data_IF_237728718285
#
_entry.id   IF_237728718285
#
_cell.length_a   1.000
_cell.length_b   1.000
_cell.length_c   1.000
_cell.angle_alpha   90.00
_cell.angle_beta   90.00
_cell.angle_gamma   90.00
#
_symmetry.space_group_name_H-M   'P 1'
#
loop_
_entity.id
_entity.type
_entity.pdbx_description
1 polymer ?
#
# COMPACT_ATOMS: atom_id res chain seq x y z
N UNK A 1 40.98 68.15 -9.81
CA UNK A 1 40.17 67.26 -9.39
C UNK A 1 39.04 66.75 -9.77
N UNK A 2 39.57 65.23 -10.02
CA UNK A 2 38.55 64.27 -10.68
C UNK A 2 37.94 63.15 -10.29
N UNK A 3 37.02 63.26 -10.22
CA UNK A 3 36.22 61.88 -9.27
C UNK A 3 35.89 61.12 -10.62
N UNK A 4 36.58 59.41 -10.45
CA UNK A 4 35.88 58.93 -10.86
C UNK A 4 34.69 57.99 -10.50
N UNK A 5 33.63 57.98 -10.68
CA UNK A 5 32.91 57.06 -10.93
C UNK A 5 32.78 55.41 -11.01
N UNK A 6 33.13 54.72 -10.62
CA UNK A 6 33.13 52.83 -10.57
C UNK A 6 31.43 52.56 -9.98
N UNK A 7 31.27 52.08 -11.35
CA UNK A 7 30.11 51.43 -11.78
C UNK A 7 29.70 50.21 -10.83
N UNK A 8 29.55 49.56 -10.11
CA UNK A 8 29.33 48.25 -9.98
C UNK A 8 28.31 47.28 -10.21
N UNK A 9 28.20 46.73 -11.17
CA UNK A 9 26.94 45.79 -11.66
C UNK A 9 27.04 44.63 -10.81
N UNK A 10 26.20 44.46 -10.06
CA UNK A 10 25.54 43.04 -9.52
C UNK A 10 24.95 42.27 -10.64
N UNK A 11 25.46 41.21 -10.66
CA UNK A 11 25.03 40.28 -10.99
C UNK A 11 24.06 39.21 -10.39
N UNK A 12 22.84 39.12 -10.27
CA UNK A 12 22.03 38.63 -9.73
C UNK A 12 21.61 36.75 -10.59
N UNK A 13 22.28 36.47 -10.04
CA UNK A 13 22.19 34.48 -10.09
C UNK A 13 21.28 34.37 -9.81
N UNK A 14 20.38 34.47 -10.88
CA UNK A 14 18.37 33.67 -10.51
C UNK A 14 18.97 32.20 -10.44
N UNK A 15 19.28 31.23 -9.27
CA UNK A 15 19.01 29.67 -9.24
C UNK A 15 17.68 29.26 -9.98
N UNK A 16 17.77 28.84 -10.55
CA UNK A 16 16.24 28.55 -11.27
C UNK A 16 16.22 27.35 -10.27
N UNK A 17 15.23 27.66 -9.51
CA UNK A 17 14.34 26.17 -8.43
C UNK A 17 13.34 25.77 -9.57
N UNK A 18 14.01 24.49 -10.30
CA UNK A 18 13.38 23.50 -10.93
C UNK A 18 12.64 22.41 -9.91
N UNK A 19 11.21 22.75 -9.58
CA UNK A 19 10.45 21.60 -8.92
C UNK A 19 11.17 20.50 -9.60
N UNK A 20 11.73 19.31 -8.38
CA UNK A 20 11.76 18.36 -8.62
C UNK A 20 10.81 17.33 -9.33
N UNK A 21 11.16 17.22 -11.00
CA UNK A 21 10.20 16.66 -11.05
C UNK A 21 9.49 14.78 -10.32
N UNK A 22 8.85 14.62 -10.00
CA UNK A 22 8.52 12.99 -9.66
C UNK A 22 8.97 11.79 -10.08
N UNK A 23 10.03 11.44 -8.67
CA UNK A 23 11.03 10.39 -9.96
C UNK A 23 10.37 9.32 -10.43
N UNK A 24 9.04 9.00 -10.08
CA UNK A 24 8.26 7.38 -10.99
C UNK A 24 7.37 7.69 -12.36
N UNK A 25 7.45 9.15 -12.46
CA UNK A 25 7.19 9.11 -13.79
C UNK A 25 8.04 8.90 -14.72
N UNK A 26 9.19 8.26 -14.84
CA UNK A 26 10.16 7.04 -15.52
C UNK A 26 9.42 5.90 -16.05
N UNK A 27 8.18 5.47 -15.10
CA UNK A 27 7.32 4.51 -15.44
C UNK A 27 6.47 4.36 -16.17
N UNK A 28 5.58 5.73 -15.63
CA UNK A 28 4.16 6.42 -16.39
C UNK A 28 4.09 7.83 -16.52
N UNK A 29 3.39 8.62 -16.78
CA UNK A 29 3.10 10.16 -16.72
C UNK A 29 2.10 10.19 -14.86
N UNK A 30 1.25 9.48 -15.58
CA UNK A 30 0.01 8.71 -14.10
C UNK A 30 0.33 7.91 -13.30
N UNK A 31 2.04 7.69 -13.11
CA UNK A 31 1.70 7.32 -11.74
C UNK A 31 1.63 8.02 -10.29
N UNK A 32 1.48 6.82 -9.52
CA UNK A 32 0.71 7.04 -8.51
C UNK A 32 1.09 7.53 -7.31
N UNK A 33 2.51 7.54 -6.83
CA UNK A 33 3.75 8.26 -6.38
C UNK A 33 3.30 9.92 -6.69
N UNK A 34 3.17 10.09 -8.10
CA UNK A 34 2.80 11.37 -8.67
C UNK A 34 1.78 12.19 -8.43
N UNK A 35 0.80 11.19 -8.37
CA UNK A 35 -0.77 12.10 -8.54
C UNK A 35 -0.73 12.79 -7.09
N UNK A 36 -1.31 14.00 -7.11
CA UNK A 36 -1.85 15.12 -5.93
C UNK A 36 -2.79 14.73 -5.34
N UNK A 37 -2.76 14.64 -3.78
CA UNK A 37 -4.11 14.81 -2.98
C UNK A 37 -5.52 14.77 -4.02
N UNK A 38 -6.80 14.21 -3.82
CA UNK A 38 -7.73 15.27 -4.01
C UNK A 38 -8.36 16.21 -2.95
N UNK A 39 -8.62 17.25 -4.21
CA UNK A 39 -8.55 18.62 -3.02
C UNK A 39 -10.19 18.80 -2.42
N UNK A 40 -10.80 17.95 -3.11
CA UNK A 40 -12.34 17.66 -2.74
C UNK A 40 -12.56 16.35 -1.81
N UNK A 41 -11.76 15.46 -1.27
CA UNK A 41 -11.13 14.96 -0.23
C UNK A 41 -11.47 15.39 0.90
N UNK A 42 -12.20 15.50 1.85
CA UNK A 42 -12.44 16.10 3.38
C UNK A 42 -12.25 15.24 4.27
N UNK A 43 -10.01 14.86 4.71
CA UNK A 43 -10.04 14.15 5.34
C UNK A 43 -10.02 14.49 6.90
N UNK A 44 -9.92 13.94 7.76
CA UNK A 44 -10.49 13.86 8.69
C UNK A 44 -8.74 13.12 9.71
N UNK A 45 -8.26 12.16 9.16
CA UNK A 45 -6.79 11.80 9.17
C UNK A 45 -5.94 10.57 7.99
N UNK A 46 -5.25 10.67 7.92
CA UNK A 46 -4.20 10.11 6.75
C UNK A 46 -3.19 9.27 7.22
N UNK A 47 -2.91 9.48 9.07
CA UNK A 47 -1.71 9.33 9.36
C UNK A 47 -1.09 7.33 9.52
N UNK A 48 -0.59 6.93 9.18
CA UNK A 48 0.38 5.52 9.80
C UNK A 48 1.11 5.99 10.37
N UNK A 49 0.90 5.27 11.97
CA UNK A 49 1.49 5.56 12.74
C UNK A 49 2.72 4.34 13.03
N UNK A 50 3.99 4.61 13.82
CA UNK A 50 4.81 3.61 13.59
C UNK A 50 3.63 2.30 14.74
N UNK A 51 3.13 2.70 15.52
CA UNK A 51 2.14 1.55 16.15
C UNK A 51 1.48 0.92 15.12
N UNK A 52 0.86 1.44 14.09
CA UNK A 52 0.13 0.74 12.53
C UNK A 52 0.75 0.17 12.18
N UNK A 53 2.32 0.72 12.09
CA UNK A 53 2.96 -0.44 10.88
C UNK A 53 3.67 -1.17 11.60
N UNK A 54 4.23 -1.81 12.74
CA UNK A 54 4.10 -3.11 13.62
C UNK A 54 2.98 -3.61 13.60
N UNK A 55 1.38 -2.92 14.04
CA UNK A 55 0.36 -4.25 14.20
C UNK A 55 -0.02 -4.57 12.50
N UNK A 56 0.62 -3.72 11.66
CA UNK A 56 0.51 -4.19 10.10
C UNK A 56 1.09 -5.53 9.86
N UNK A 57 2.60 -5.45 10.49
CA UNK A 57 3.55 -6.65 9.93
C UNK A 57 3.28 -7.69 11.18
N UNK A 58 2.68 -7.62 12.02
CA UNK A 58 2.70 -8.54 13.62
C UNK A 58 1.29 -9.46 12.60
N UNK A 59 0.09 -8.58 11.90
CA UNK A 59 -0.99 -9.20 11.10
C UNK A 59 -0.48 -9.97 9.72
N UNK A 60 0.27 -9.82 9.17
CA UNK A 60 0.73 -10.17 7.86
C UNK A 60 1.81 -11.42 8.20
N UNK A 61 2.52 -11.42 9.43
CA UNK A 61 3.45 -12.15 9.57
C UNK A 61 2.69 -13.31 10.19
N UNK A 62 1.81 -13.00 11.36
CA UNK A 62 0.74 -13.92 12.28
C UNK A 62 0.04 -15.01 11.29
N UNK A 63 -0.74 -14.25 10.08
CA UNK A 63 -1.22 -15.16 9.06
C UNK A 63 -0.66 -16.20 7.79
N UNK A 64 1.06 -15.39 7.71
CA UNK A 64 1.67 -16.23 6.84
C UNK A 64 1.95 -17.18 7.43
N UNK A 65 2.64 -16.94 8.81
CA UNK A 65 2.96 -18.19 9.97
C UNK A 65 2.04 -19.25 9.77
N UNK A 66 0.97 -19.32 10.14
CA UNK A 66 -0.54 -19.68 9.93
C UNK A 66 -1.28 -20.62 8.84
N UNK A 67 -0.68 -20.01 7.73
CA UNK A 67 -0.68 -20.87 6.19
C UNK A 67 0.49 -21.86 6.48
N UNK A 68 1.98 -21.00 6.98
CA UNK A 68 3.22 -22.04 5.89
C UNK A 68 3.42 -23.57 7.38
N UNK A 69 2.18 -23.38 8.09
CA UNK A 69 2.82 -24.26 9.57
C UNK A 69 1.81 -25.32 9.16
N UNK A 70 0.37 -25.07 8.10
CA UNK A 70 -0.26 -26.10 7.65
C UNK A 70 -1.80 -25.93 9.05
N UNK A 71 -1.89 -24.68 9.59
CA UNK A 71 -2.79 -24.72 10.61
C UNK A 71 -3.86 -23.36 10.06
N UNK A 72 -3.97 -23.48 9.02
CA UNK A 72 -5.19 -23.00 8.11
C UNK A 72 -6.63 -24.20 7.67
N UNK A 73 -7.70 -23.96 8.75
CA UNK A 73 -8.30 -25.20 9.01
C UNK A 73 -10.05 -24.90 8.15
N UNK A 74 -9.80 -23.81 7.44
CA UNK A 74 -11.22 -23.49 6.54
C UNK A 74 -11.86 -24.52 5.80
N UNK A 75 -11.05 -25.21 5.44
CA UNK A 75 -11.23 -26.48 4.67
C UNK A 75 -10.63 -27.88 5.38
N UNK A 76 -11.04 -28.19 6.68
CA UNK A 76 -10.28 -29.35 6.89
C UNK A 76 -10.85 -30.72 6.23
N UNK A 77 -12.12 -30.54 5.82
CA UNK A 77 -12.47 -31.87 5.32
C UNK A 77 -12.06 -31.90 4.16
N UNK A 78 -10.98 -30.65 3.16
CA UNK A 78 -10.52 -31.11 2.04
C UNK A 78 -8.89 -31.15 2.48
N UNK A 79 -8.63 -31.46 3.65
CA UNK A 79 -7.28 -31.11 4.06
C UNK A 79 -6.61 -30.17 4.30
N UNK A 80 -7.00 -29.29 4.18
CA UNK A 80 -6.33 -27.49 4.89
C UNK A 80 -5.90 -26.98 3.39
N UNK A 81 -4.70 -26.03 3.58
CA UNK A 81 -3.68 -25.83 2.87
C UNK A 81 -3.03 -26.26 2.84
N UNK A 82 -1.69 -26.99 1.59
CA UNK A 82 -0.01 -26.91 2.26
C UNK A 82 0.42 -26.44 3.27
N UNK A 83 1.30 -26.81 3.43
CA UNK A 83 2.69 -25.93 4.57
C UNK A 83 3.42 -24.99 3.04
N UNK A 84 4.05 -24.30 3.48
CA UNK A 84 4.89 -23.29 2.88
C UNK A 84 6.13 -23.61 3.59
N UNK A 85 7.02 -23.91 2.67
CA UNK A 85 8.89 -24.26 3.21
C UNK A 85 9.73 -23.05 2.62
N UNK A 86 9.11 -21.59 1.90
CA UNK A 86 9.60 -20.66 2.03
C UNK A 86 9.18 -19.32 1.90
N UNK A 87 7.89 -18.95 2.80
CA UNK A 87 6.83 -18.20 3.15
C UNK A 87 8.01 -16.98 3.90
N UNK A 88 8.18 -15.84 3.29
CA UNK A 88 9.45 -14.88 3.83
C UNK A 88 8.68 -13.85 5.23
N UNK A 89 9.25 -13.67 5.65
CA UNK A 89 9.17 -12.87 6.72
C UNK A 89 8.67 -11.25 6.16
N UNK A 90 7.20 -10.66 6.72
CA UNK A 90 6.82 -9.10 5.57
C UNK A 90 7.61 -8.38 6.63
N UNK A 91 8.46 -7.41 5.89
CA UNK A 91 9.32 -6.54 6.54
C UNK A 91 8.28 -4.78 6.20
N UNK A 92 8.52 -3.85 6.69
CA UNK A 92 7.83 -2.63 6.34
C UNK A 92 9.01 -1.95 5.43
N UNK A 93 8.32 -1.07 4.21
CA UNK A 93 8.78 -0.95 2.89
C UNK A 93 8.18 0.85 3.00
N UNK A 94 9.04 1.82 3.46
CA UNK A 94 8.87 3.23 3.14
C UNK A 94 7.79 3.82 1.72
N UNK A 95 9.13 3.41 1.03
CA UNK A 95 8.56 3.85 -0.75
C UNK A 95 7.50 2.53 -1.13
N UNK A 96 7.10 1.86 -1.01
CA UNK A 96 5.87 1.03 -1.09
C UNK A 96 4.79 1.84 -0.20
N UNK A 97 4.83 2.30 0.75
CA UNK A 97 3.75 2.92 2.02
C UNK A 97 3.72 3.96 0.82
N UNK A 98 5.03 5.25 1.07
CA UNK A 98 4.80 6.65 0.21
C UNK A 98 3.78 6.34 -1.19
N UNK A 99 3.92 5.33 -2.10
CA UNK A 99 3.02 5.07 -3.18
C UNK A 99 1.52 4.70 -2.51
N UNK A 100 1.37 4.01 -1.82
CA UNK A 100 0.27 3.87 -0.92
C UNK A 100 -0.94 4.63 -0.41
N UNK A 101 -0.12 5.25 0.38
CA UNK A 101 -0.56 6.60 0.76
C UNK A 101 -1.11 7.74 -0.07
N UNK A 102 -0.09 7.41 -1.44
CA UNK A 102 -0.68 8.42 -2.56
C UNK A 102 -2.04 7.88 -2.88
N UNK A 103 -2.39 7.12 -3.05
CA UNK A 103 -3.34 6.06 -3.68
C UNK A 103 -4.76 6.49 -2.79
N UNK A 104 -4.08 6.38 -1.28
CA UNK A 104 -5.13 6.83 -0.38
C UNK A 104 -5.61 7.90 -0.34
N UNK A 105 -5.00 8.74 -0.64
CA UNK A 105 -5.38 10.27 -0.61
C UNK A 105 -6.18 11.24 -1.43
N UNK A 106 -6.23 9.86 -2.95
CA UNK A 106 -7.38 9.96 -4.07
C UNK A 106 -8.95 10.11 -3.37
N UNK A 107 -8.82 9.09 -2.21
CA UNK A 107 -10.37 8.75 -1.61
C UNK A 107 -11.31 8.10 -2.38
N UNK A 108 -10.29 6.94 -3.82
CA UNK A 108 -11.22 6.62 -4.58
C UNK A 108 -10.91 5.06 -4.46
N UNK A 109 -11.94 4.09 -4.31
CA UNK A 109 -11.44 2.71 -4.16
C UNK A 109 -11.30 2.49 -5.64
N UNK A 110 -9.73 2.60 -6.25
CA UNK A 110 -10.13 2.15 -7.62
C UNK A 110 -8.07 1.43 -7.10
N UNK A 111 -7.91 -0.12 -7.62
CA UNK A 111 -7.05 -0.46 -7.90
C UNK A 111 -6.32 0.27 -8.70
N UNK A 112 -5.17 0.21 -8.65
CA UNK A 112 -4.01 0.77 -9.74
C UNK A 112 -3.67 0.17 -10.93
N UNK A 113 -3.26 0.87 -11.69
CA UNK A 113 -2.46 0.25 -12.91
C UNK A 113 -1.22 -0.51 -12.62
N UNK A 114 -0.61 -1.30 -13.40
CA UNK A 114 0.26 -1.92 -13.03
C UNK A 114 1.51 -1.27 -13.21
N UNK A 115 1.38 -0.77 -13.82
CA UNK A 115 2.96 0.54 -14.42
C UNK A 115 2.58 1.59 -13.26
N UNK A 116 1.44 2.43 -12.59
CA UNK A 116 1.36 2.92 -11.66
C UNK A 116 1.68 2.34 -10.21
N UNK A 117 2.45 1.76 -10.39
CA UNK A 117 3.01 1.12 -8.63
C UNK A 117 4.28 0.72 -8.87
N UNK A 118 5.09 0.84 -9.88
CA UNK A 118 6.34 0.52 -9.87
C UNK A 118 7.37 1.21 -9.19
N UNK A 119 8.13 0.22 -8.92
CA UNK A 119 9.52 1.00 -8.07
C UNK A 119 10.42 0.06 -8.94
N UNK A 120 11.66 1.03 -8.89
CA UNK A 120 12.93 0.36 -9.54
C UNK A 120 13.53 -1.12 -8.99
N UNK A 121 13.10 -1.11 -7.96
CA UNK A 121 13.50 -2.90 -7.06
C UNK A 121 12.79 -3.97 -7.48
N UNK A 122 11.39 -4.14 -8.20
CA UNK A 122 10.82 -4.75 -8.86
C UNK A 122 8.89 -4.61 -8.88
N UNK A 123 8.36 -6.09 -9.20
CA UNK A 123 7.48 -6.00 -9.34
C UNK A 123 6.29 -5.40 -7.97
N UNK A 124 5.10 -4.79 -8.02
CA UNK A 124 4.03 -4.11 -7.04
C UNK A 124 3.00 -4.66 -7.06
N UNK A 125 2.71 -5.69 -5.82
CA UNK A 125 0.84 -5.83 -5.86
C UNK A 125 0.31 -5.01 -4.95
N UNK A 126 -1.23 -4.88 -4.76
CA UNK A 126 -1.43 -4.13 -3.88
C UNK A 126 -3.06 -5.01 -3.47
N UNK A 127 -3.11 -4.31 -2.25
CA UNK A 127 -4.47 -4.68 -1.69
C UNK A 127 -5.22 -3.51 -1.45
N UNK A 128 -6.39 -3.39 -1.82
CA UNK A 128 -7.00 -2.30 -0.97
C UNK A 128 -8.57 -2.95 0.07
N UNK A 129 -8.68 -1.80 1.13
CA UNK A 129 -9.52 -2.30 1.84
C UNK A 129 -10.47 -0.88 2.37
N UNK A 130 -11.68 -0.71 2.32
CA UNK A 130 -12.76 0.08 2.40
C UNK A 130 -13.49 -0.29 3.72
N UNK A 131 -13.59 0.71 4.55
CA UNK A 131 -15.13 0.50 5.72
C UNK A 131 -15.72 2.07 5.71
N UNK A 132 -16.94 2.09 5.69
CA UNK A 132 -17.99 3.01 6.28
C UNK A 132 -18.52 2.94 7.17
N UNK A 133 -17.67 2.30 8.72
CA UNK A 133 -17.95 2.99 9.70
C UNK A 133 -16.22 3.09 10.51
N UNK A 134 -17.24 4.41 11.50
CA UNK A 134 -16.13 4.36 12.21
C UNK A 134 -15.31 3.53 12.98
N UNK A 135 -14.45 3.05 12.93
CA UNK A 135 -13.63 2.27 13.92
C UNK A 135 -13.47 2.82 15.28
N UNK A 136 -13.52 1.93 16.07
CA UNK A 136 -13.46 2.33 17.51
C UNK A 136 -11.43 3.09 17.95
N UNK A 137 -10.92 2.19 17.10
CA UNK A 137 -9.48 2.22 17.30
C UNK A 137 -8.84 2.03 16.23
N UNK A 138 -7.31 2.70 15.66
CA UNK A 138 -6.44 1.58 14.21
C UNK A 138 -6.25 0.44 14.84
N UNK A 139 -6.13 -0.33 15.77
CA UNK A 139 -6.03 -1.97 16.02
C UNK A 139 -7.38 -2.26 15.26
N UNK A 140 -8.42 -1.91 15.84
CA UNK A 140 -9.56 -2.85 14.95
C UNK A 140 -9.91 -2.38 13.61
N UNK A 141 -9.33 -1.28 12.85
CA UNK A 141 -9.03 -1.14 11.47
C UNK A 141 -8.74 -2.03 10.88
N UNK A 142 -7.18 -2.33 11.51
CA UNK A 142 -6.27 -2.86 10.93
C UNK A 142 -6.59 -4.42 11.27
N UNK A 143 -6.83 -5.22 12.45
CA UNK A 143 -7.57 -6.21 12.65
C UNK A 143 -8.86 -6.92 11.81
N UNK A 144 -9.48 -5.81 11.36
CA UNK A 144 -10.55 -5.87 10.65
C UNK A 144 -10.15 -5.90 9.33
N UNK A 145 -9.41 -5.23 8.69
CA UNK A 145 -9.07 -5.27 7.22
C UNK A 145 -8.29 -6.36 6.84
N UNK A 146 -7.30 -6.91 8.27
CA UNK A 146 -6.91 -8.20 7.83
C UNK A 146 -7.79 -8.96 7.23
N UNK A 147 -8.58 -9.47 8.38
CA UNK A 147 -9.58 -10.73 8.92
C UNK A 147 -10.50 -10.32 7.23
N UNK A 148 -10.04 -9.32 6.99
CA UNK A 148 -11.27 -9.27 5.27
C UNK A 148 -10.64 -9.73 4.32
N UNK A 149 -9.09 -9.78 4.59
CA UNK A 149 -8.02 -10.08 3.19
C UNK A 149 -8.17 -11.50 3.14
N UNK A 150 -7.83 -11.98 4.78
CA UNK A 150 -7.38 -13.69 5.10
C UNK A 150 -8.67 -14.76 4.86
N UNK A 151 -10.16 -13.73 5.41
CA UNK A 151 -11.27 -14.67 5.16
C UNK A 151 -11.76 -14.63 3.20
N UNK A 152 -10.57 -14.34 2.32
CA UNK A 152 -11.36 -14.80 1.20
C UNK A 152 -10.49 -16.11 0.44
N UNK A 153 -9.73 -16.75 1.82
CA UNK A 153 -9.20 -17.98 1.49
C UNK A 153 -10.79 -19.32 1.98
N UNK A 154 -11.75 -18.60 1.67
CA UNK A 154 -13.08 -19.44 1.54
C UNK A 154 -13.23 -19.44 0.06
N UNK A 155 -12.86 -18.39 -0.33
CA UNK A 155 -12.99 -18.97 -2.05
C UNK A 155 -11.90 -19.28 -2.56
N UNK A 156 -10.84 -19.49 -1.95
CA UNK A 156 -9.26 -20.13 -2.78
C UNK A 156 -9.62 -21.56 -3.06
N UNK A 157 -9.26 -22.09 -3.98
CA UNK A 157 -8.85 -23.63 -4.06
C UNK A 157 -7.26 -23.68 -4.38
N UNK A 158 -6.93 -25.04 -2.97
CA UNK A 158 -5.53 -25.20 -2.82
C UNK A 158 -5.22 -25.50 -4.18
N UNK A 159 -5.35 -26.42 -4.94
CA UNK A 159 -5.04 -26.67 -6.29
C UNK A 159 -4.08 -25.46 -7.31
N UNK A 160 -4.93 -24.38 -7.02
CA UNK A 160 -3.76 -23.39 -7.28
C UNK A 160 -2.78 -22.82 -6.85
N UNK A 161 -2.03 -23.17 -5.73
CA UNK A 161 -1.05 -23.38 -4.52
C UNK A 161 0.03 -23.54 -5.93
N UNK A 162 -0.34 -24.83 -6.37
CA UNK A 162 0.95 -25.06 -7.58
C UNK A 162 0.90 -24.39 -8.85
N UNK A 163 -0.10 -23.54 -9.40
CA UNK A 163 -0.41 -23.25 -10.35
C UNK A 163 -1.57 -22.23 -10.48
N UNK A 164 -0.90 -21.19 -10.20
CA UNK A 164 -1.72 -20.04 -9.89
C UNK A 164 -2.57 -19.33 -10.52
N UNK A 165 -4.04 -19.16 -10.23
CA UNK A 165 -4.50 -18.31 -11.29
C UNK A 165 -5.47 -17.52 -10.65
N UNK A 166 -5.65 -15.89 -11.27
CA UNK A 166 -6.18 -15.00 -10.11
C UNK A 166 -7.83 -14.83 -10.70
N UNK A 167 -8.18 -14.95 -9.46
CA UNK A 167 -9.70 -14.22 -9.66
C UNK A 167 -9.84 -13.17 -8.37
N UNK A 168 -10.80 -12.55 -8.35
CA UNK A 168 -10.86 -11.45 -7.54
C UNK A 168 -11.52 -11.47 -6.25
N UNK A 169 -11.95 -12.70 -6.26
CA UNK A 169 -13.11 -12.80 -4.94
C UNK A 169 -11.98 -13.57 -3.79
N UNK A 170 -10.49 -13.57 -3.99
CA UNK A 170 -9.57 -14.42 -3.96
C UNK A 170 -8.08 -13.89 -3.90
N UNK A 171 -8.23 -12.52 -4.70
CA UNK A 171 -7.17 -11.73 -4.98
C UNK A 171 -6.39 -11.49 -3.57
N UNK A 172 -7.14 -10.92 -2.45
CA UNK A 172 -6.24 -9.72 -1.60
C UNK A 172 -5.45 -11.46 -0.64
N UNK A 173 -6.44 -12.31 -0.24
CA UNK A 173 -5.62 -13.30 -0.05
C UNK A 173 -4.17 -14.23 -0.76
N UNK A 174 -4.53 -13.75 -2.18
CA UNK A 174 -3.83 -14.69 -2.21
C UNK A 174 -2.00 -13.92 -2.24
N UNK A 175 -2.40 -12.20 -2.60
CA UNK A 175 -1.61 -11.54 -2.30
C UNK A 175 -0.89 -11.58 -0.61
N UNK A 176 -1.27 -11.68 0.74
CA UNK A 176 -1.54 -11.96 1.34
C UNK A 176 -0.53 -12.73 2.11
N UNK A 177 -0.35 -13.96 1.22
CA UNK A 177 0.43 -15.26 1.48
C UNK A 177 1.16 -15.44 0.58
N UNK A 178 1.43 -14.62 -0.25
CA UNK A 178 2.39 -15.30 -1.51
C UNK A 178 3.81 -15.42 -0.88
N UNK A 179 4.51 -16.40 -0.67
CA UNK A 179 5.99 -17.25 -0.12
C UNK A 179 6.78 -15.77 -0.41
N UNK A 180 7.41 -15.58 -2.04
CA UNK A 180 8.07 -14.70 -2.57
C UNK A 180 8.01 -12.92 -1.70
N UNK A 181 6.64 -12.40 -2.14
CA UNK A 181 6.77 -11.26 -1.48
C UNK A 181 6.83 -10.97 -0.09
N UNK A 182 8.12 -10.15 0.46
CA UNK A 182 8.65 -9.73 1.82
C UNK A 182 8.54 -8.39 2.14
N UNK A 183 7.82 -7.24 1.23
CA UNK A 183 7.51 -5.99 1.77
C UNK A 183 6.59 -5.75 1.40
N UNK A 184 5.95 -4.96 2.20
CA UNK A 184 4.68 -4.26 2.65
C UNK A 184 4.98 -2.73 2.92
N UNK A 185 4.28 -1.56 2.36
CA UNK A 185 4.13 -0.87 2.93
C UNK A 185 2.53 0.17 2.54
N UNK A 186 1.88 0.55 3.58
CA UNK A 186 0.55 0.51 3.53
C UNK A 186 0.28 2.47 4.00
N UNK A 187 -1.00 3.16 3.32
CA UNK A 187 -1.31 4.49 3.49
C UNK A 187 -3.07 3.66 3.81
N UNK A 188 -2.95 5.08 4.78
CA UNK A 188 -5.03 5.04 4.89
C UNK A 188 -5.22 6.53 4.65
N UNK A 189 -6.53 6.64 4.73
CA UNK A 189 -7.11 7.94 4.79
C UNK A 189 -8.46 7.68 5.28
N UNK A 190 -8.89 8.79 6.58
CA UNK A 190 -10.14 8.87 7.22
C UNK A 190 -11.07 10.02 6.59
N UNK A 191 -12.20 10.01 5.88
CA UNK A 191 -12.46 11.13 4.86
C UNK A 191 -13.90 11.53 5.24
N UNK A 192 -14.24 12.55 5.15
CA UNK A 192 -15.76 12.56 5.63
C UNK A 192 -16.51 12.31 3.70
N UNK A 193 -17.37 11.71 3.53
CA UNK A 193 -18.42 11.80 2.55
C UNK A 193 -19.60 11.78 3.30
N UNK A 194 -20.82 13.10 2.40
CA UNK A 194 -21.99 13.68 3.66
C UNK A 194 -21.95 13.68 4.63
N UNK A 195 -22.41 12.16 5.60
CA UNK A 195 -22.63 12.19 6.85
C UNK A 195 -21.80 11.02 7.22
N UNK A 196 -21.14 10.77 6.77
CA UNK A 196 -20.46 9.17 7.25
C UNK A 196 -19.10 9.57 7.03
N UNK A 197 -18.24 9.28 8.02
CA UNK A 197 -16.75 8.95 8.15
C UNK A 197 -16.39 7.69 7.35
N UNK A 198 -15.26 7.49 6.42
CA UNK A 198 -15.45 6.58 5.37
C UNK A 198 -13.73 6.16 5.61
N UNK A 199 -13.31 5.03 5.63
CA UNK A 199 -11.86 4.73 5.80
C UNK A 199 -11.85 4.11 4.86
N UNK A 200 -10.13 4.20 3.62
CA UNK A 200 -9.54 3.84 2.97
C UNK A 200 -8.26 3.32 2.88
N UNK A 201 -8.38 2.23 2.98
CA UNK A 201 -6.47 1.56 3.39
C UNK A 201 -6.26 1.80 1.64
N UNK A 202 -4.99 1.52 1.33
CA UNK A 202 -3.88 1.01 0.17
C UNK A 202 -3.08 0.23 0.94
N UNK A 203 -2.55 -1.05 0.74
CA UNK A 203 -0.90 -1.98 0.74
C UNK A 203 -0.88 -2.02 -0.52
N UNK A 204 0.81 -1.76 -0.49
CA UNK A 204 1.43 -2.30 -1.60
C UNK A 204 2.32 -3.21 -1.41
N UNK A 205 2.61 -4.46 -2.12
CA UNK A 205 3.40 -5.39 -1.55
C UNK A 205 4.50 -5.59 -2.79
N UNK A 206 6.10 -6.30 -2.18
CA UNK A 206 6.95 -6.27 -3.52
C UNK A 206 7.73 -7.36 -2.86
N UNK A 207 8.46 -8.04 -3.02
CA UNK A 207 8.05 -8.33 -4.89
C UNK A 207 6.71 -9.04 -5.18
N UNK A 208 5.93 -8.97 -6.28
CA UNK A 208 4.70 -9.25 -6.86
C UNK A 208 4.88 -10.76 -7.50
#
# INVERSE_FOLDING_TARGET
>A
MGHQLTAIVALFFITVVTCDECDYKKFTPDHTGCISRNPNCDILDNQVTDDDKNMILELHNRYREKVAIGKETFWPERGGLPTASNMLEMEWDDELATVAQRRAETCEFKYDCEDCLKVDRFGVGQNLYRSWISESSSKDLWERMMKTFYNEVKNFNKEYVSSFKFQADYGRFSQLVWADTWKVGCGKVVYKDGKWDKTLVSCNYGPR
#
